data_IF_944311045936
#
_entry.id   IF_944311045936
#
_cell.length_a   1.000
_cell.length_b   1.000
_cell.length_c   1.000
_cell.angle_alpha   90.00
_cell.angle_beta   90.00
_cell.angle_gamma   90.00
#
_symmetry.space_group_name_H-M   'P 1'
#
loop_
_entity.id
_entity.type
_entity.pdbx_description
1 polymer ?
#
# COMPACT_ATOMS: atom_id res chain seq x y z
N UNK A 1 -20.04 -30.74 28.14
CA UNK A 1 -18.55 -30.55 27.80
C UNK A 1 -19.12 -28.70 27.09
N UNK A 2 -19.31 -27.95 28.41
CA UNK A 2 -20.36 -26.63 28.32
C UNK A 2 -18.31 -25.66 27.55
N UNK A 3 -18.31 -24.86 27.03
CA UNK A 3 -17.71 -24.20 26.01
C UNK A 3 -17.63 -23.00 26.80
N UNK A 4 -16.05 -22.97 27.66
CA UNK A 4 -16.25 -21.83 28.48
C UNK A 4 -16.20 -20.84 27.30
N UNK A 5 -17.12 -19.50 27.04
CA UNK A 5 -16.60 -18.14 26.80
C UNK A 5 -15.64 -17.59 27.60
N UNK A 6 -14.68 -16.78 27.34
CA UNK A 6 -14.16 -15.75 27.94
C UNK A 6 -15.06 -14.74 27.49
N UNK A 7 -15.23 -14.21 28.88
CA UNK A 7 -15.71 -13.29 28.93
C UNK A 7 -14.66 -11.94 28.91
N UNK A 8 -14.66 -10.63 27.80
CA UNK A 8 -13.93 -9.63 27.91
C UNK A 8 -13.31 -8.79 28.82
N UNK A 9 -14.29 -9.11 30.28
CA UNK A 9 -14.12 -8.30 31.49
C UNK A 9 -14.18 -9.17 32.23
N UNK A 10 -12.96 -10.01 32.69
CA UNK A 10 -12.81 -10.72 33.64
C UNK A 10 -11.65 -9.80 34.41
N UNK A 11 -12.02 -9.63 35.68
CA UNK A 11 -10.62 -8.24 36.78
C UNK A 11 -10.17 -9.19 36.89
N UNK A 12 -10.37 -10.39 36.85
CA UNK A 12 -9.20 -11.56 37.56
C UNK A 12 -8.21 -11.88 36.62
N UNK A 13 -8.08 -11.30 35.74
CA UNK A 13 -7.23 -11.49 34.35
C UNK A 13 -6.02 -10.79 34.99
N UNK A 14 -4.66 -11.15 35.52
CA UNK A 14 -3.51 -10.77 35.89
C UNK A 14 -3.14 -9.12 34.88
N UNK A 15 -2.92 -8.24 35.67
CA UNK A 15 -2.67 -7.00 34.94
C UNK A 15 -1.48 -7.33 33.93
N UNK A 16 -1.91 -6.81 33.02
CA UNK A 16 -0.38 -7.02 31.76
C UNK A 16 0.36 -5.71 32.78
N UNK A 17 1.88 -5.84 32.76
CA UNK A 17 2.77 -4.85 32.99
C UNK A 17 3.75 -4.24 32.39
N UNK A 18 4.40 -3.45 33.02
CA UNK A 18 5.85 -3.49 32.23
C UNK A 18 6.96 -4.23 31.99
N UNK A 19 6.44 -5.61 32.51
CA UNK A 19 7.22 -6.45 32.51
C UNK A 19 7.11 -7.44 30.94
N UNK A 20 5.50 -7.01 30.80
CA UNK A 20 5.31 -7.79 29.61
C UNK A 20 5.83 -7.27 28.53
N UNK A 21 5.92 -6.01 28.91
CA UNK A 21 6.21 -4.90 27.40
C UNK A 21 8.20 -5.06 27.23
N UNK A 22 8.74 -5.45 28.58
CA UNK A 22 10.00 -5.72 28.56
C UNK A 22 10.24 -6.87 27.69
N UNK A 23 9.59 -8.06 28.04
CA UNK A 23 9.13 -9.37 27.44
C UNK A 23 9.49 -9.49 26.37
N UNK A 24 8.29 -8.47 26.10
CA UNK A 24 8.27 -8.26 24.21
C UNK A 24 8.99 -7.59 23.34
N UNK A 25 9.87 -6.69 23.93
CA UNK A 25 10.97 -5.52 23.30
C UNK A 25 12.31 -6.68 23.43
N UNK A 26 12.72 -7.34 24.52
CA UNK A 26 14.06 -8.50 24.12
C UNK A 26 13.55 -9.30 23.51
N UNK A 27 12.40 -10.26 22.96
CA UNK A 27 11.88 -11.06 22.00
C UNK A 27 12.06 -10.32 20.78
N UNK A 28 11.35 -8.86 20.20
CA UNK A 28 12.11 -8.23 19.32
C UNK A 28 13.37 -7.77 18.84
N UNK A 29 13.73 -7.78 19.87
CA UNK A 29 15.49 -7.41 19.98
C UNK A 29 16.14 -8.64 19.26
N UNK A 30 15.62 -9.83 19.83
CA UNK A 30 16.53 -11.05 19.88
C UNK A 30 16.48 -11.41 18.07
N UNK A 31 15.01 -11.15 17.75
CA UNK A 31 14.43 -11.42 16.16
C UNK A 31 15.17 -10.72 15.20
N UNK A 32 15.31 -9.50 15.72
CA UNK A 32 16.44 -8.60 14.88
C UNK A 32 17.73 -8.91 14.88
N UNK A 33 18.49 -9.02 15.96
CA UNK A 33 19.83 -9.89 15.97
C UNK A 33 19.87 -10.65 15.47
N UNK A 34 19.09 -12.00 15.46
CA UNK A 34 18.80 -12.93 14.54
C UNK A 34 18.34 -12.97 12.99
N UNK A 35 17.45 -12.05 12.81
CA UNK A 35 17.60 -11.74 11.04
C UNK A 35 19.07 -11.15 10.55
N UNK A 36 19.90 -9.92 11.42
CA UNK A 36 20.38 -9.71 11.08
C UNK A 36 22.06 -10.49 10.47
N UNK A 37 22.08 -11.34 11.60
CA UNK A 37 22.78 -12.45 11.82
C UNK A 37 22.81 -13.77 10.27
N UNK A 38 21.36 -13.75 10.17
CA UNK A 38 21.10 -14.56 8.85
C UNK A 38 21.32 -13.86 7.70
N UNK A 39 20.96 -12.52 7.70
CA UNK A 39 21.47 -11.48 6.85
C UNK A 39 22.90 -11.65 5.83
N UNK A 40 23.60 -10.91 7.25
CA UNK A 40 25.13 -11.39 6.37
C UNK A 40 25.70 -12.89 6.50
N UNK A 41 25.48 -13.92 6.97
CA UNK A 41 25.58 -15.24 6.66
C UNK A 41 25.01 -15.64 5.19
N UNK A 42 24.08 -15.50 4.69
CA UNK A 42 23.57 -15.14 3.61
C UNK A 42 23.93 -14.20 2.05
N UNK A 43 24.59 -13.62 2.55
CA UNK A 43 25.39 -12.62 1.73
C UNK A 43 26.19 -13.20 0.70
N UNK A 44 26.52 -14.71 0.63
CA UNK A 44 27.72 -15.65 -0.05
C UNK A 44 27.30 -16.75 -0.36
N UNK A 45 26.31 -17.05 -0.15
CA UNK A 45 25.38 -18.52 -0.43
C UNK A 45 24.76 -18.28 -1.41
N UNK A 46 24.72 -19.73 -2.54
CA UNK A 46 23.65 -19.72 -3.85
C UNK A 46 22.38 -19.80 -3.80
N UNK A 47 22.28 -20.33 -2.79
CA UNK A 47 20.43 -19.73 -2.29
C UNK A 47 20.44 -18.47 -1.61
N UNK A 48 21.66 -17.76 -1.63
CA UNK A 48 21.59 -16.80 -0.37
C UNK A 48 20.56 -15.79 -1.10
N UNK A 49 19.76 -15.43 -1.74
CA UNK A 49 19.14 -14.67 -2.58
C UNK A 49 17.59 -14.49 -2.25
N UNK A 50 16.85 -15.80 -1.88
CA UNK A 50 15.61 -15.88 -1.17
C UNK A 50 15.64 -15.53 0.53
N UNK A 51 16.85 -16.78 1.00
CA UNK A 51 16.93 -16.59 2.60
C UNK A 51 17.49 -15.16 2.57
N UNK A 52 18.39 -14.20 2.16
CA UNK A 52 18.78 -12.53 2.49
C UNK A 52 17.32 -11.62 2.52
N UNK A 53 16.26 -12.00 1.33
CA UNK A 53 14.94 -11.27 1.31
C UNK A 53 14.22 -11.69 2.35
N UNK A 54 14.14 -12.95 3.14
CA UNK A 54 13.25 -13.24 4.19
C UNK A 54 14.14 -12.97 5.24
N UNK A 55 15.55 -13.14 5.72
CA UNK A 55 16.08 -11.97 7.08
C UNK A 55 16.08 -10.34 6.76
N UNK A 56 16.16 -9.77 5.37
CA UNK A 56 15.82 -8.57 5.04
C UNK A 56 14.52 -8.54 5.86
N UNK A 57 13.39 -9.11 5.74
CA UNK A 57 12.00 -8.84 5.98
C UNK A 57 11.88 -8.98 7.37
N UNK A 58 12.41 -10.05 8.10
CA UNK A 58 12.43 -10.16 9.51
C UNK A 58 13.02 -9.05 10.13
N UNK A 59 13.96 -8.53 9.53
CA UNK A 59 14.65 -7.08 10.52
C UNK A 59 13.81 -6.32 9.93
N UNK A 60 13.14 -5.80 9.09
CA UNK A 60 11.90 -4.89 8.79
C UNK A 60 11.03 -4.94 9.92
N UNK A 61 10.31 -6.56 9.92
CA UNK A 61 9.60 -6.11 10.84
C UNK A 61 9.69 -6.46 12.28
N UNK A 62 10.65 -6.78 12.73
CA UNK A 62 11.09 -6.37 14.35
C UNK A 62 11.60 -5.11 14.95
N UNK A 63 12.05 -4.50 13.69
CA UNK A 63 12.47 -3.11 14.13
C UNK A 63 11.01 -2.29 14.05
N UNK A 64 10.23 -2.22 12.69
CA UNK A 64 8.71 -1.69 13.37
C UNK A 64 8.10 -2.35 14.24
N UNK A 65 8.18 -3.21 14.82
CA UNK A 65 7.80 -3.28 16.26
C UNK A 65 8.16 -3.34 16.98
N UNK A 66 9.29 -3.04 17.26
CA UNK A 66 10.18 -2.25 18.53
C UNK A 66 9.69 -0.93 18.60
N UNK A 67 10.01 -0.08 17.12
CA UNK A 67 9.34 1.66 17.32
C UNK A 67 7.92 1.69 17.31
N UNK A 68 7.14 0.49 17.16
CA UNK A 68 5.48 0.93 17.15
C UNK A 68 5.30 0.73 18.60
N UNK A 69 5.71 -0.09 19.83
CA UNK A 69 5.98 -0.31 20.97
C UNK A 69 6.75 0.76 21.68
N UNK A 70 7.63 1.86 21.16
CA UNK A 70 8.26 2.55 21.76
C UNK A 70 7.32 3.97 21.39
N UNK A 71 6.60 4.07 20.49
CA UNK A 71 5.63 5.13 20.29
C UNK A 71 3.84 4.57 21.24
N UNK A 72 3.80 3.54 21.01
CA UNK A 72 2.69 3.70 21.89
C UNK A 72 2.85 3.63 23.45
N UNK A 73 3.88 2.83 24.52
CA UNK A 73 4.44 2.75 25.52
C UNK A 73 5.29 3.69 25.82
N UNK A 74 5.38 4.72 24.96
CA UNK A 74 6.70 6.19 25.70
C UNK A 74 6.05 6.46 26.60
N UNK A 75 5.07 6.46 27.79
CA UNK A 75 5.08 7.12 29.08
C UNK A 75 5.63 5.95 29.99
N UNK A 76 5.98 4.76 30.17
CA UNK A 76 6.74 3.67 30.49
C UNK A 76 8.23 3.39 30.43
N UNK A 77 8.50 4.58 29.06
CA UNK A 77 9.98 4.04 29.27
C UNK A 77 10.63 5.22 29.19
N UNK A 78 11.96 5.31 29.35
CA UNK A 78 12.92 6.72 29.18
C UNK A 78 12.36 7.16 27.85
N UNK A 79 12.48 8.62 28.43
CA UNK A 79 11.49 9.62 26.67
C UNK A 79 12.74 10.13 26.33
N UNK A 80 14.24 10.48 26.70
CA UNK A 80 14.80 10.28 25.58
C UNK A 80 15.80 9.26 24.52
N UNK A 81 15.99 7.78 25.50
CA UNK A 81 15.97 7.02 24.89
C UNK A 81 15.19 6.80 23.56
N UNK A 82 14.11 6.89 23.92
CA UNK A 82 12.78 6.51 22.88
C UNK A 82 12.90 7.19 21.71
N UNK A 83 12.69 8.95 22.11
CA UNK A 83 13.03 9.69 21.05
C UNK A 83 14.30 9.81 20.29
N UNK A 84 15.33 9.46 21.03
CA UNK A 84 16.44 9.48 19.98
C UNK A 84 16.26 7.69 18.62
N UNK A 85 15.66 6.68 19.18
CA UNK A 85 15.87 5.38 18.85
C UNK A 85 14.59 5.48 17.58
N UNK A 86 13.59 5.98 18.10
CA UNK A 86 12.22 6.05 16.79
C UNK A 86 12.75 6.63 15.74
N UNK A 87 13.47 7.80 15.21
CA UNK A 87 13.82 7.88 14.12
C UNK A 87 15.08 6.96 13.46
N UNK A 88 15.76 6.28 14.31
CA UNK A 88 16.90 5.76 13.75
C UNK A 88 15.98 4.27 13.17
N UNK A 89 15.39 3.41 14.08
CA UNK A 89 14.56 2.62 13.25
C UNK A 89 13.22 2.72 12.03
N UNK A 90 12.97 4.19 12.02
CA UNK A 90 12.26 4.21 11.36
C UNK A 90 12.88 4.60 9.76
N UNK A 91 14.17 5.36 9.98
CA UNK A 91 15.38 5.31 8.59
C UNK A 91 15.58 3.77 8.56
N UNK A 92 16.16 2.82 9.03
CA UNK A 92 16.67 1.94 8.74
C UNK A 92 15.36 0.57 7.85
N UNK A 93 14.00 0.88 8.74
CA UNK A 93 12.71 0.04 8.21
C UNK A 93 12.52 0.30 6.92
N UNK A 94 12.88 1.67 6.89
CA UNK A 94 12.05 2.68 5.41
C UNK A 94 13.32 2.15 4.18
N UNK A 95 14.72 2.20 4.32
CA UNK A 95 15.77 2.32 3.96
C UNK A 95 15.61 0.69 3.18
N UNK A 96 15.38 -0.05 3.76
CA UNK A 96 15.41 -1.96 3.70
C UNK A 96 13.91 -2.24 2.48
N UNK A 97 13.17 -1.27 2.93
CA UNK A 97 11.78 -1.55 2.48
C UNK A 97 11.53 -1.08 1.00
N UNK A 98 12.90 -0.17 0.51
CA UNK A 98 12.62 0.40 -0.85
C UNK A 98 12.69 -0.54 -1.89
N UNK A 99 13.50 -1.51 -2.22
CA UNK A 99 14.40 -1.92 -2.47
C UNK A 99 12.82 -3.53 -3.43
N UNK A 100 12.55 -4.17 -1.54
CA UNK A 100 11.03 -5.04 -2.50
C UNK A 100 10.08 -3.91 -2.90
N UNK A 101 9.70 -2.50 -2.54
CA UNK A 101 8.72 -2.05 -3.01
C UNK A 101 8.77 -1.58 -4.23
N UNK A 102 9.99 -0.99 -4.60
CA UNK A 102 10.23 -1.13 -6.33
C UNK A 102 9.86 -2.74 -7.13
N UNK A 103 10.39 -3.61 -6.54
CA UNK A 103 10.19 -4.67 -6.97
C UNK A 103 8.35 -5.11 -7.38
N UNK A 104 7.53 -5.25 -5.94
CA UNK A 104 6.76 -5.35 -6.02
C UNK A 104 5.74 -4.30 -6.84
N UNK A 105 6.03 -2.92 -7.09
CA UNK A 105 5.21 -2.01 -8.09
C UNK A 105 5.35 -2.71 -9.61
N UNK A 106 6.87 -3.09 -9.54
CA UNK A 106 7.14 -3.48 -10.88
C UNK A 106 6.10 -4.26 -11.12
N UNK A 107 5.95 -5.35 -10.60
CA UNK A 107 5.11 -6.53 -10.98
C UNK A 107 3.82 -6.22 -11.19
N UNK A 108 3.17 -5.84 -10.23
CA UNK A 108 1.79 -4.84 -9.96
C UNK A 108 1.51 -3.90 -11.09
N UNK A 109 2.25 -3.05 -11.54
CA UNK A 109 2.35 -2.37 -13.14
C UNK A 109 2.43 -3.31 -14.13
N UNK A 110 2.92 -4.17 -14.26
CA UNK A 110 3.18 -5.29 -15.85
C UNK A 110 1.93 -5.85 -15.73
N UNK A 111 1.67 -6.61 -14.16
CA UNK A 111 0.46 -7.47 -14.32
C UNK A 111 -0.77 -6.67 -15.00
N UNK A 112 -0.88 -5.24 -14.62
CA UNK A 112 -1.92 -4.57 -14.88
C UNK A 112 -1.93 -3.90 -16.00
N UNK A 113 -0.80 -3.99 -16.95
CA UNK A 113 -0.86 -3.82 -18.45
C UNK A 113 -0.92 -4.81 -19.07
N UNK A 114 -0.91 -5.94 -18.48
CA UNK A 114 -1.17 -7.11 -19.47
C UNK A 114 -2.69 -7.08 -19.20
N UNK A 115 -2.95 -7.15 -18.29
CA UNK A 115 -5.21 -7.13 -18.21
C UNK A 115 -5.50 -6.08 -18.89
N UNK A 116 -5.01 -4.80 -18.81
CA UNK A 116 -5.49 -3.84 -19.82
C UNK A 116 -5.40 -4.16 -21.24
N UNK A 117 -4.19 -4.52 -21.93
CA UNK A 117 -3.56 -5.01 -23.04
C UNK A 117 -4.62 -6.13 -23.17
N UNK A 118 -5.12 -7.54 -22.51
CA UNK A 118 -6.02 -8.13 -22.65
C UNK A 118 -7.73 -7.73 -22.57
N UNK A 119 -7.95 -6.97 -22.31
CA UNK A 119 -9.13 -6.74 -21.77
C UNK A 119 -9.61 -5.40 -23.25
N UNK A 120 -8.98 -5.23 -24.35
CA UNK A 120 -9.25 -4.11 -24.97
C UNK A 120 -10.73 -4.48 -26.08
N UNK A 121 -11.68 -5.61 -25.10
CA UNK A 121 -12.59 -5.11 -25.70
C UNK A 121 -13.50 -3.66 -24.54
N UNK A 122 -13.23 -2.68 -24.92
CA UNK A 122 -13.97 -1.24 -24.17
C UNK A 122 -15.96 -1.85 -24.29
N UNK A 123 -16.41 -1.52 -23.13
CA UNK A 123 -17.82 -1.70 -23.03
C UNK A 123 -18.16 -0.40 -23.96
N UNK A 124 -19.22 -0.79 -25.05
CA UNK A 124 -20.11 0.15 -26.01
C UNK A 124 -20.62 1.24 -25.29
N UNK A 125 -20.34 2.21 -25.17
CA UNK A 125 -21.45 3.20 -24.75
C UNK A 125 -22.81 3.07 -25.06
N UNK A 126 -23.16 2.71 -24.42
CA UNK A 126 -25.02 2.32 -24.25
C UNK A 126 -25.35 3.37 -25.28
N UNK A 127 -25.32 4.01 -26.55
CA UNK A 127 -26.41 4.75 -27.50
C UNK A 127 -27.61 4.29 -26.69
N UNK A 128 -28.74 4.31 -26.04
CA UNK A 128 -29.67 4.43 -26.14
C UNK A 128 -30.61 4.73 -27.27
N UNK A 129 -31.45 4.34 -28.04
CA UNK A 129 -32.28 4.05 -28.82
C UNK A 129 -33.49 5.00 -28.32
N UNK A 130 -33.31 6.71 -29.19
CA UNK A 130 -34.53 7.19 -29.30
C UNK A 130 -35.23 6.49 -30.60
N UNK A 131 -36.71 6.14 -30.60
CA UNK A 131 -37.14 5.92 -32.07
C UNK A 131 -38.23 7.01 -31.95
N UNK A 132 -38.46 6.81 -33.51
CA UNK A 132 -40.03 7.82 -33.75
C UNK A 132 -39.14 9.29 -34.66
N UNK A 133 -39.72 8.63 -36.36
CA UNK A 133 -40.48 7.97 -36.93
C UNK A 133 -40.28 8.41 -38.29
N UNK A 134 -41.06 7.03 -39.30
CA UNK A 134 -41.31 7.37 -40.45
C UNK A 134 -42.55 7.31 -40.75
N UNK A 135 -42.90 8.11 -42.03
CA UNK A 135 -43.90 8.06 -43.18
C UNK A 135 -44.44 9.51 -43.89
N UNK A 136 -43.61 9.17 -45.19
CA UNK A 136 -43.91 8.77 -46.46
C UNK A 136 -44.51 10.66 -47.47
N UNK A 137 -43.90 10.50 -48.49
CA UNK A 137 -44.06 11.38 -49.73
C UNK A 137 -43.91 11.17 -50.75
N UNK A 138 -44.62 10.80 -52.17
CA UNK A 138 -43.76 10.16 -53.06
C UNK A 138 -43.73 11.91 -54.07
N UNK A 139 -42.37 11.97 -54.90
CA UNK A 139 -42.88 12.71 -56.18
C UNK A 139 -41.82 12.24 -57.20
N UNK A 140 -42.03 12.13 -58.45
CA UNK A 140 -41.50 11.16 -59.89
C UNK A 140 -40.59 12.20 -60.64
N UNK A 141 -39.14 11.52 -61.48
CA UNK A 141 -39.06 11.93 -62.43
C UNK A 141 -37.40 11.77 -63.31
N UNK A 142 -37.25 10.73 -63.54
CA UNK A 142 -36.24 10.62 -65.25
C UNK A 142 -34.99 10.57 -64.67
N UNK A 143 -34.10 9.95 -65.56
CA UNK A 143 -32.68 9.91 -65.50
C UNK A 143 -31.88 10.45 -66.65
N UNK A 144 -30.56 9.98 -66.16
CA UNK A 144 -29.26 9.70 -67.42
C UNK A 144 -28.49 11.02 -67.39
N UNK A 145 -26.66 11.18 -67.86
CA UNK A 145 -25.78 10.18 -67.78
C UNK A 145 -24.40 11.10 -67.07
N UNK A 146 -23.55 10.30 -66.64
CA UNK A 146 -22.00 10.09 -66.46
C UNK A 146 -21.35 11.09 -66.66
N UNK A 147 -20.63 12.12 -66.23
CA UNK A 147 -19.12 11.80 -65.94
C UNK A 147 -18.60 12.82 -64.76
N UNK A 148 -17.41 11.73 -64.18
CA UNK A 148 -15.84 12.14 -63.61
C UNK A 148 -15.82 13.21 -63.10
N UNK A 149 -14.92 13.13 -61.76
CA UNK A 149 -13.93 12.87 -61.22
C UNK A 149 -13.88 12.69 -59.57
N UNK A 150 -13.20 11.61 -59.17
CA UNK A 150 -13.34 10.39 -57.85
C UNK A 150 -12.90 12.02 -56.39
N UNK A 151 -13.75 11.76 -55.89
CA UNK A 151 -13.68 11.50 -54.65
C UNK A 151 -13.50 10.47 -53.70
N UNK A 152 -12.45 10.27 -53.60
CA UNK A 152 -12.68 8.69 -52.90
C UNK A 152 -13.08 8.59 -51.44
N UNK A 153 -13.81 7.97 -51.19
CA UNK A 153 -14.01 7.99 -49.75
C UNK A 153 -12.80 8.00 -48.63
N UNK A 154 -12.49 8.67 -48.05
CA UNK A 154 -11.85 8.66 -46.84
C UNK A 154 -11.90 7.83 -46.19
N UNK A 155 -11.22 6.58 -45.97
CA UNK A 155 -11.43 5.36 -45.54
C UNK A 155 -11.35 5.92 -43.40
N UNK A 156 -12.06 5.37 -42.79
CA UNK A 156 -11.99 5.56 -41.44
C UNK A 156 -10.47 5.01 -40.89
N UNK A 157 -9.25 5.32 -40.25
CA UNK A 157 -8.26 4.68 -39.90
C UNK A 157 -9.05 3.19 -39.51
N UNK A 158 -8.31 1.88 -39.77
CA UNK A 158 -9.13 0.71 -39.60
C UNK A 158 -8.74 0.25 -38.28
N UNK A 159 -9.89 0.06 -36.96
CA UNK A 159 -10.14 0.00 -35.99
C UNK A 159 -8.75 -0.95 -35.29
N UNK A 160 -8.25 -1.75 -36.58
CA UNK A 160 -7.19 -2.88 -36.41
C UNK A 160 -5.77 -2.40 -36.47
N UNK A 161 -5.82 -1.15 -37.05
CA UNK A 161 -4.30 -0.23 -37.13
C UNK A 161 -4.09 0.33 -35.77
N UNK A 162 -5.25 1.18 -35.29
CA UNK A 162 -5.26 1.77 -33.82
C UNK A 162 -5.24 0.83 -32.66
N UNK A 163 -5.94 -0.46 -32.52
CA UNK A 163 -5.40 -1.74 -31.58
C UNK A 163 -4.07 -2.20 -32.03
N UNK A 164 -3.46 -2.19 -33.07
CA UNK A 164 -1.83 -2.43 -33.27
C UNK A 164 -0.84 -1.21 -32.69
N UNK A 165 -1.31 -0.16 -32.94
CA UNK A 165 -0.79 1.20 -31.77
C UNK A 165 -1.02 0.74 -30.62
N UNK A 166 -2.22 0.52 -30.11
CA UNK A 166 -2.97 0.28 -28.59
C UNK A 166 -1.64 -0.55 -27.83
N UNK A 167 -1.25 -1.34 -28.59
CA UNK A 167 -0.78 -2.75 -28.05
C UNK A 167 1.00 -2.76 -27.90
N UNK A 168 1.34 -1.91 -29.27
CA UNK A 168 2.30 -1.52 -29.28
C UNK A 168 2.96 0.07 -28.06
N UNK A 169 1.81 0.60 -27.89
CA UNK A 169 1.90 1.91 -27.05
C UNK A 169 2.16 0.90 -25.46
N UNK A 170 1.22 -0.03 -25.02
CA UNK A 170 1.43 -0.96 -23.76
C UNK A 170 2.47 -1.38 -23.85
N UNK A 171 3.14 -1.76 -24.64
CA UNK A 171 4.41 -2.83 -24.70
C UNK A 171 5.74 -1.81 -24.43
N UNK A 172 5.45 -0.82 -25.09
CA UNK A 172 6.89 0.39 -24.71
C UNK A 172 6.32 0.74 -23.16
N UNK A 173 5.32 0.95 -22.88
CA UNK A 173 5.03 1.61 -21.48
C UNK A 173 5.49 0.96 -20.39
N UNK A 174 4.83 -0.58 -20.61
CA UNK A 174 5.95 -1.88 -19.75
C UNK A 174 7.58 -1.92 -19.86
N UNK A 175 8.25 -1.85 -21.09
CA UNK A 175 9.59 -1.38 -20.89
C UNK A 175 10.52 -0.16 -20.45
N UNK A 176 9.15 1.16 -20.84
CA UNK A 176 9.84 2.14 -20.10
C UNK A 176 9.61 1.92 -18.22
N UNK A 177 8.77 1.28 -17.79
CA UNK A 177 8.45 1.67 -16.56
C UNK A 177 9.49 0.27 -15.65
N UNK A 178 9.94 -1.07 -16.35
CA UNK A 178 10.97 -2.09 -16.11
C UNK A 178 12.21 -1.35 -15.96
N UNK A 179 12.63 -0.44 -17.19
CA UNK A 179 13.85 0.04 -16.81
C UNK A 179 13.67 0.91 -15.81
N UNK A 180 13.03 1.62 -15.47
CA UNK A 180 12.91 2.76 -14.67
C UNK A 180 12.90 2.74 -13.41
N UNK A 181 11.98 1.44 -13.06
CA UNK A 181 11.64 0.40 -11.52
C UNK A 181 12.70 -0.67 -11.46
N UNK A 182 13.81 -0.82 -12.15
CA UNK A 182 14.55 -1.71 -12.45
C UNK A 182 15.96 -0.81 -11.39
N UNK A 183 16.04 0.11 -12.32
CA UNK A 183 17.24 1.01 -11.94
C UNK A 183 16.88 1.62 -10.53
N UNK A 184 15.92 2.13 -10.60
CA UNK A 184 15.13 2.43 -8.54
C UNK A 184 15.57 1.44 -7.63
N UNK A 185 15.18 -0.06 -8.48
CA UNK A 185 15.41 -0.64 -7.51
C UNK A 185 17.59 -1.31 -7.03
N UNK A 186 17.94 -1.53 -8.51
CA UNK A 186 19.43 -1.12 -8.07
C UNK A 186 19.94 0.15 -7.41
N UNK A 187 19.46 1.26 -7.67
CA UNK A 187 19.87 2.29 -6.19
C UNK A 187 19.38 2.17 -5.01
N UNK A 188 18.23 1.28 -4.57
CA UNK A 188 17.25 0.91 -3.41
C UNK A 188 18.27 -0.16 -3.18
N UNK A 189 19.08 -0.88 -3.66
CA UNK A 189 19.55 -2.04 -3.70
C UNK A 189 21.26 -2.08 -2.68
N UNK A 190 21.65 -0.88 -3.71
CA UNK A 190 23.16 -0.38 -3.19
C UNK A 190 23.31 0.78 -1.99
N UNK A 191 21.86 0.97 -1.89
CA UNK A 191 22.07 2.54 -0.76
C UNK A 191 21.76 1.85 0.83
N UNK A 192 20.92 0.55 0.48
CA UNK A 192 20.24 -0.75 1.38
C UNK A 192 21.82 -1.43 1.81
N UNK A 193 22.79 -1.96 1.33
CA UNK A 193 24.10 -2.11 1.30
C UNK A 193 24.50 -1.15 2.30
N UNK A 194 25.34 -0.39 1.78
CA UNK A 194 25.81 1.11 2.15
C UNK A 194 25.20 1.69 3.62
N UNK A 195 23.99 1.27 4.07
CA UNK A 195 23.59 1.79 5.24
C UNK A 195 23.73 1.12 5.99
N UNK A 196 23.63 -0.59 6.22
CA UNK A 196 24.28 -1.94 6.49
C UNK A 196 25.53 -1.91 6.97
N UNK A 197 26.40 -0.75 6.22
CA UNK A 197 27.48 -1.21 6.90
C UNK A 197 28.01 0.32 6.96
N UNK A 198 27.11 1.39 7.47
CA UNK A 198 27.43 2.74 7.97
C UNK A 198 27.48 2.18 9.97
N UNK A 199 28.53 3.45 10.02
CA UNK A 199 28.56 3.53 11.32
C UNK A 199 27.02 3.95 12.21
N UNK A 200 26.12 4.45 11.30
CA UNK A 200 24.62 4.96 11.97
C UNK A 200 24.12 3.77 12.09
N UNK A 201 24.10 2.31 11.12
CA UNK A 201 23.59 1.22 11.19
C UNK A 201 24.14 0.75 12.73
N UNK A 202 25.30 0.49 12.73
CA UNK A 202 26.31 -0.01 13.73
C UNK A 202 25.48 -0.07 15.13
N UNK A 203 25.70 1.68 15.65
CA UNK A 203 25.13 2.31 16.33
C UNK A 203 23.52 1.81 17.40
N UNK A 204 22.84 2.14 15.88
CA UNK A 204 21.60 1.69 16.41
C UNK A 204 21.29 -0.18 16.81
N UNK A 205 22.06 -1.52 15.84
CA UNK A 205 22.24 -2.38 16.24
C UNK A 205 22.96 -2.91 17.53
N UNK A 206 23.91 -2.08 17.59
CA UNK A 206 24.46 -1.79 19.56
C UNK A 206 23.47 -1.39 20.90
N UNK A 207 22.43 -0.40 20.03
CA UNK A 207 21.34 -0.36 21.38
C UNK A 207 20.17 -1.35 21.45
N UNK A 208 19.97 -1.83 20.01
CA UNK A 208 19.28 -3.04 20.14
C UNK A 208 19.65 -4.40 20.76
N UNK A 209 20.97 -4.13 20.56
CA UNK A 209 21.65 -5.44 21.65
C UNK A 209 21.68 -5.02 22.95
N UNK A 210 22.03 -3.90 23.37
CA UNK A 210 21.39 -3.52 24.89
C UNK A 210 19.85 -4.11 25.18
N UNK A 211 19.03 -3.45 24.26
CA UNK A 211 17.62 -3.76 24.66
C UNK A 211 17.11 -4.89 24.60
N UNK A 212 17.55 -6.12 23.99
CA UNK A 212 17.90 -7.52 24.46
C UNK A 212 18.01 -8.21 25.93
N UNK A 213 18.82 -6.84 26.22
CA UNK A 213 19.18 -7.74 27.82
C UNK A 213 18.60 -6.63 28.42
N UNK A 214 18.45 -5.32 28.81
CA UNK A 214 17.83 -4.43 29.60
C UNK A 214 16.54 -3.60 29.04
N UNK A 215 16.09 -3.37 28.79
CA UNK A 215 15.01 -2.53 28.92
C UNK A 215 14.63 -1.06 29.94
N UNK A 216 15.02 0.10 29.32
CA UNK A 216 14.73 1.38 30.03
C UNK A 216 13.51 1.66 29.90
N UNK A 217 13.04 1.00 31.27
CA UNK A 217 11.61 0.71 31.86
C UNK A 217 11.71 2.13 32.96
N UNK A 218 10.63 3.47 33.05
CA UNK A 218 10.56 3.77 34.27
C UNK A 218 10.15 3.37 35.52
N UNK A 219 10.37 3.80 36.84
CA UNK A 219 10.14 3.64 37.73
C UNK A 219 8.95 2.88 38.44
N UNK A 220 8.13 3.50 37.31
CA UNK A 220 6.60 3.49 37.80
C UNK A 220 6.20 2.53 36.77
N UNK A 221 6.82 1.67 35.90
CA UNK A 221 6.28 0.66 34.80
C UNK A 221 6.02 -0.27 35.22
N UNK A 222 6.75 -0.96 36.19
CA UNK A 222 6.66 -2.24 36.73
C UNK A 222 5.27 -2.41 37.38
N UNK A 223 4.62 -2.06 37.76
CA UNK A 223 2.67 -1.85 38.23
C UNK A 223 2.05 -0.97 37.75
N UNK A 224 2.73 -0.04 36.75
CA UNK A 224 1.29 0.10 35.69
C UNK A 224 0.64 -0.72 34.54
N UNK A 225 -0.67 -0.52 34.25
CA UNK A 225 -1.11 -1.51 33.73
C UNK A 225 -1.39 -1.12 32.06
N UNK A 226 -0.70 -1.51 31.15
CA UNK A 226 -0.66 -1.22 29.73
C UNK A 226 -1.89 -1.09 28.75
N UNK A 227 -3.06 -1.71 29.67
CA UNK A 227 -4.40 -1.97 28.95
C UNK A 227 -4.99 -0.55 28.31
N UNK A 228 -4.42 0.81 29.41
CA UNK A 228 -4.84 1.95 29.21
C UNK A 228 -4.76 2.66 27.87
N UNK A 229 -3.08 2.61 27.87
CA UNK A 229 -2.25 3.30 26.82
C UNK A 229 -2.69 2.31 25.68
N UNK A 230 -2.81 0.79 25.38
CA UNK A 230 -3.18 0.06 24.19
C UNK A 230 -4.89 0.43 23.59
N UNK A 231 -5.75 0.87 24.61
CA UNK A 231 -6.72 1.24 24.52
C UNK A 231 -6.77 2.66 23.81
N UNK A 232 -6.21 3.92 24.20
CA UNK A 232 -5.70 4.76 23.54
C UNK A 232 -4.89 5.07 22.24
N UNK A 233 -4.63 3.80 21.66
CA UNK A 233 -3.99 3.34 20.71
C UNK A 233 -5.21 3.32 19.64
N UNK A 234 -6.19 2.26 20.14
CA UNK A 234 -7.52 2.14 19.50
C UNK A 234 -8.45 3.07 19.71
N UNK A 235 -8.33 4.00 20.43
CA UNK A 235 -9.43 5.30 20.08
C UNK A 235 -8.81 6.33 19.30
N UNK A 236 -7.47 6.34 18.74
CA UNK A 236 -6.85 7.29 18.00
C UNK A 236 -6.87 6.74 16.52
N UNK A 237 -7.20 5.62 16.32
CA UNK A 237 -7.63 4.91 15.10
C UNK A 237 -8.70 4.95 14.98
N UNK A 238 -9.91 5.13 15.93
CA UNK A 238 -11.00 4.82 15.90
C UNK A 238 -11.53 6.21 14.95
N UNK A 239 -10.90 7.74 15.82
CA UNK A 239 -11.26 8.90 15.48
C UNK A 239 -10.42 8.98 14.23
N UNK A 240 -9.63 8.51 13.79
CA UNK A 240 -8.93 8.57 12.84
C UNK A 240 -9.76 8.21 11.70
N UNK A 241 -10.14 6.96 11.75
CA UNK A 241 -11.37 6.48 10.38
C UNK A 241 -12.51 7.08 10.46
N UNK A 242 -13.14 7.41 11.93
CA UNK A 242 -14.31 8.62 12.05
C UNK A 242 -14.33 10.16 11.45
N UNK A 243 -13.15 10.71 11.04
CA UNK A 243 -12.35 11.46 10.60
C UNK A 243 -12.48 11.10 8.42
N UNK A 244 -12.33 10.15 8.15
CA UNK A 244 -12.40 9.86 6.77
C UNK A 244 -13.63 10.35 5.84
N UNK A 245 -13.26 11.02 4.43
CA UNK A 245 -14.39 11.10 3.88
C UNK A 245 -14.83 9.85 3.60
N UNK A 246 -15.37 8.53 4.59
CA UNK A 246 -15.96 7.81 3.97
C UNK A 246 -17.54 7.86 2.64
N UNK A 247 -18.41 8.59 2.92
CA UNK A 247 -19.16 8.79 2.03
C UNK A 247 -19.00 8.79 0.72
N UNK A 248 -17.39 9.73 0.38
CA UNK A 248 -16.92 9.79 -1.23
C UNK A 248 -16.89 8.26 -1.56
N UNK A 249 -15.93 7.32 -0.86
CA UNK A 249 -15.41 6.38 -1.17
C UNK A 249 -16.40 5.44 -1.10
N UNK A 250 -17.88 5.77 -0.75
CA UNK A 250 -19.19 4.63 -1.40
C UNK A 250 -19.56 4.61 -3.16
N UNK A 251 -18.77 5.20 -3.40
CA UNK A 251 -18.69 5.05 -4.92
C UNK A 251 -17.62 4.25 -5.72
N UNK A 252 -17.37 3.21 -6.53
CA UNK A 252 -16.44 2.75 -7.11
C UNK A 252 -15.91 3.53 -8.35
N UNK A 253 -16.64 4.79 -9.00
CA UNK A 253 -16.43 5.48 -9.53
C UNK A 253 -16.30 7.24 -8.73
N UNK A 254 -15.51 7.63 -8.13
CA UNK A 254 -15.51 9.11 -8.20
C UNK A 254 -14.86 9.82 -9.05
N UNK A 255 -15.56 10.32 -9.81
CA UNK A 255 -14.86 11.54 -11.04
C UNK A 255 -14.03 12.44 -10.62
N UNK A 256 -13.75 13.06 -8.98
CA UNK A 256 -13.27 13.91 -8.84
C UNK A 256 -11.89 13.45 -8.63
N UNK A 257 -11.73 12.19 -8.61
CA UNK A 257 -10.07 11.26 -8.82
C UNK A 257 -9.61 11.58 -9.84
N UNK A 258 -10.15 11.50 -11.06
CA UNK A 258 -9.79 11.89 -12.88
C UNK A 258 -9.28 13.09 -12.69
N UNK A 259 -9.89 13.96 -12.16
CA UNK A 259 -10.00 15.70 -12.47
C UNK A 259 -9.07 16.64 -12.11
N UNK A 260 -8.30 15.71 -10.47
CA UNK A 260 -7.39 16.54 -9.70
C UNK A 260 -5.86 15.30 -10.31
N UNK A 261 -5.74 14.27 -11.14
CA UNK A 261 -4.83 13.48 -11.54
C UNK A 261 -4.03 14.10 -12.81
N UNK A 262 -4.83 15.70 -13.05
CA UNK A 262 -4.11 16.07 -14.40
C UNK A 262 -3.51 17.61 -14.02
N UNK A 263 -3.24 17.62 -12.72
CA UNK A 263 -2.44 18.79 -12.41
C UNK A 263 -1.03 18.24 -12.23
N UNK A 264 -0.72 19.36 -12.68
CA UNK A 264 1.13 19.61 -13.17
C UNK A 264 2.36 19.01 -12.05
N UNK A 265 1.65 19.66 -10.86
CA UNK A 265 2.41 19.43 -9.59
C UNK A 265 2.56 18.11 -9.19
N UNK A 266 3.52 17.12 -8.54
CA UNK A 266 3.59 15.83 -8.50
C UNK A 266 2.95 15.66 -6.99
N UNK A 267 2.28 16.97 -6.06
CA UNK A 267 2.02 16.69 -5.00
C UNK A 267 0.96 15.53 -4.77
N UNK A 268 1.13 14.38 -3.51
CA UNK A 268 -0.20 13.24 -3.15
C UNK A 268 -1.48 14.07 -3.32
N UNK A 269 -2.29 12.94 -4.28
CA UNK A 269 -3.35 13.13 -3.87
C UNK A 269 -3.90 13.75 -2.28
N UNK A 270 -4.80 14.85 -2.30
CA UNK A 270 -4.86 14.82 -0.92
C UNK A 270 -5.73 14.44 -0.34
N UNK A 271 -6.30 13.52 -0.54
CA UNK A 271 -7.45 12.43 -0.05
C UNK A 271 -6.73 11.02 0.15
N UNK A 272 -5.26 10.50 -0.26
CA UNK A 272 -4.84 9.81 0.22
C UNK A 272 -3.44 9.62 1.51
N UNK A 273 -3.38 10.79 2.11
CA UNK A 273 -3.05 11.22 3.25
C UNK A 273 -3.52 11.02 4.83
N UNK A 274 -4.80 11.31 4.45
CA UNK A 274 -5.58 10.62 5.57
C UNK A 274 -5.59 8.69 5.95
N UNK A 275 -5.68 8.08 4.64
CA UNK A 275 -5.71 6.78 4.36
C UNK A 275 -4.28 5.83 4.85
N UNK A 276 -3.07 6.60 4.68
CA UNK A 276 -1.86 6.41 4.89
C UNK A 276 -1.42 6.37 6.34
N UNK A 277 -2.31 7.18 7.04
CA UNK A 277 -2.32 8.03 8.30
C UNK A 277 -2.69 6.86 9.39
N UNK A 278 -4.05 6.42 9.03
CA UNK A 278 -5.18 5.25 9.50
C UNK A 278 -4.14 3.48 9.36
N UNK A 279 -3.74 3.81 8.43
CA UNK A 279 -2.75 2.20 7.97
C UNK A 279 -1.43 2.32 9.10
N UNK A 280 -1.36 3.52 9.54
CA UNK A 280 -0.11 3.37 10.31
C UNK A 280 -0.63 3.40 11.81
N UNK A 281 -1.69 3.99 12.21
CA UNK A 281 -2.69 3.65 13.19
C UNK A 281 -2.90 2.22 13.76
N UNK A 282 -3.72 1.42 12.62
CA UNK A 282 -3.49 0.20 12.34
C UNK A 282 -2.68 -0.48 12.48
N UNK A 283 -1.64 -0.29 12.73
CA UNK A 283 0.02 -0.93 12.39
C UNK A 283 -0.20 -0.92 14.01
N UNK A 284 0.10 0.25 14.64
CA UNK A 284 0.49 0.84 15.93
C UNK A 284 -0.57 -0.09 17.09
N UNK A 285 -1.67 -0.21 16.68
CA UNK A 285 -2.87 -0.76 17.67
C UNK A 285 -2.62 -2.57 17.41
N UNK A 286 -2.04 -2.62 16.22
CA UNK A 286 -2.14 -4.24 16.06
C UNK A 286 -1.06 -4.58 16.93
N UNK A 287 0.36 -4.20 17.36
CA UNK A 287 1.59 -3.79 17.68
C UNK A 287 1.13 -3.87 19.64
N UNK A 288 0.17 -2.80 19.61
CA UNK A 288 -0.12 -2.45 20.93
C UNK A 288 -0.83 -3.86 21.71
N UNK A 289 -1.67 -4.64 20.62
CA UNK A 289 -2.47 -6.01 20.71
C UNK A 289 -1.53 -6.92 21.18
N UNK A 290 -0.06 -7.01 20.22
CA UNK A 290 0.68 -8.19 20.95
C UNK A 290 1.27 -8.06 21.85
N UNK A 291 1.87 -6.57 22.19
CA UNK A 291 2.13 -6.45 23.54
C UNK A 291 1.64 -6.94 24.98
N UNK A 292 -0.15 -7.02 24.80
CA UNK A 292 -0.85 -7.21 25.78
C UNK A 292 -1.42 -8.77 25.88
N UNK A 293 -1.07 -9.56 24.81
CA UNK A 293 -1.88 -10.73 23.94
C UNK A 293 -0.48 -12.23 24.53
N UNK A 294 1.07 -11.35 24.02
CA UNK A 294 1.54 -12.32 23.72
C UNK A 294 1.75 -13.10 22.59
N UNK A 295 2.42 -14.04 22.88
CA UNK A 295 2.55 -14.94 21.33
C UNK A 295 1.20 -15.50 20.71
N UNK A 296 0.24 -15.15 21.67
CA UNK A 296 -1.42 -15.90 21.26
C UNK A 296 -1.87 -15.02 21.20
N UNK A 297 -2.28 -13.98 20.25
CA UNK A 297 -3.15 -12.96 20.15
C UNK A 297 -4.31 -13.13 19.69
N UNK A 298 -5.44 -13.19 19.77
CA UNK A 298 -6.78 -13.31 18.99
C UNK A 298 -6.88 -12.90 17.70
N UNK A 299 -7.00 -13.78 16.99
CA UNK A 299 -6.98 -13.38 15.55
C UNK A 299 -8.10 -12.54 15.00
N UNK A 300 -8.00 -10.98 15.01
CA UNK A 300 -8.96 -10.23 14.65
C UNK A 300 -8.92 -10.57 13.52
N UNK A 301 -9.59 -11.36 12.58
CA UNK A 301 -9.77 -11.42 10.70
C UNK A 301 -10.35 -10.13 10.61
N UNK A 302 -11.44 -8.97 10.96
CA UNK A 302 -11.35 -7.89 10.53
C UNK A 302 -10.38 -7.15 10.51
N UNK A 303 -9.40 -7.31 11.45
CA UNK A 303 -8.27 -5.78 11.52
C UNK A 303 -6.84 -6.54 10.31
N UNK A 304 -7.13 -7.75 10.28
CA UNK A 304 -5.91 -8.36 9.05
C UNK A 304 -7.24 -7.87 7.45
N UNK A 305 -7.66 -8.38 7.69
CA UNK A 305 -8.60 -7.90 6.16
C UNK A 305 -8.40 -6.17 6.02
N UNK A 306 -9.16 -5.60 7.25
CA UNK A 306 -8.63 -3.95 7.25
C UNK A 306 -7.18 -3.63 6.92
N UNK A 307 -6.51 -4.44 7.52
CA UNK A 307 -4.92 -4.08 6.80
C UNK A 307 -4.52 -4.43 6.12
N UNK A 308 -4.97 -5.15 5.49
CA UNK A 308 -4.87 -5.91 3.62
C UNK A 308 -5.44 -4.71 3.13
N UNK A 309 -6.83 -4.18 3.11
CA UNK A 309 -7.18 -3.15 2.13
C UNK A 309 -6.21 -2.29 2.14
N UNK A 310 -6.05 -1.21 3.33
CA UNK A 310 -5.27 -0.16 3.44
C UNK A 310 -3.53 -0.44 2.68
N UNK A 311 -3.32 -1.60 2.65
CA UNK A 311 -1.88 -1.90 2.13
C UNK A 311 -2.35 -1.66 0.49
N UNK A 312 -3.41 -2.69 0.19
CA UNK A 312 -3.68 -2.27 -1.62
C UNK A 312 -4.07 -0.87 -1.40
N UNK A 313 -4.30 -0.15 -1.10
CA UNK A 313 -4.95 1.21 -1.19
C UNK A 313 -3.16 1.93 -1.16
N UNK A 314 -2.33 1.86 -0.40
CA UNK A 314 -0.88 2.40 -0.61
C UNK A 314 -0.66 1.80 -1.46
N UNK A 315 -0.20 0.57 -1.92
CA UNK A 315 0.39 -0.08 -3.45
C UNK A 315 -0.03 0.41 -4.45
N UNK A 316 -1.44 0.72 -4.75
CA UNK A 316 -2.21 1.30 -5.75
C UNK A 316 -2.13 2.66 -5.68
N UNK A 317 -2.10 3.31 -4.81
CA UNK A 317 -1.54 4.89 -4.89
C UNK A 317 0.22 5.12 -5.34
N UNK A 318 0.81 4.42 -4.85
CA UNK A 318 2.55 4.59 -4.86
C UNK A 318 2.16 3.51 -6.76
N UNK A 319 1.84 2.90 -6.76
CA UNK A 319 1.68 2.54 -8.56
C UNK A 319 1.11 3.73 -9.47
N UNK A 320 -0.16 4.10 -8.94
CA UNK A 320 -0.27 5.61 -10.05
C UNK A 320 0.68 6.36 -10.24
N UNK A 321 1.08 6.98 -8.96
CA UNK A 321 2.41 8.03 -8.83
C UNK A 321 3.66 7.45 -9.77
N UNK A 322 3.34 6.30 -9.77
CA UNK A 322 4.63 5.99 -10.74
C UNK A 322 4.67 5.76 -12.34
N UNK A 323 3.08 5.60 -12.31
CA UNK A 323 2.70 5.63 -13.92
C UNK A 323 2.56 7.04 -14.21
N UNK A 324 2.24 8.13 -13.37
CA UNK A 324 2.28 9.28 -13.76
C UNK A 324 3.63 10.14 -14.03
N UNK A 325 4.38 9.57 -13.25
CA UNK A 325 5.67 9.78 -13.51
C UNK A 325 6.36 9.20 -14.72
N UNK A 326 6.09 8.22 -15.08
CA UNK A 326 6.62 7.59 -15.95
C UNK A 326 5.84 8.15 -17.80
N UNK A 327 4.38 8.76 -17.37
CA UNK A 327 4.27 9.95 -18.73
C UNK A 327 4.97 10.84 -18.51
N UNK A 328 5.58 10.98 -17.98
CA UNK A 328 6.61 12.90 -17.65
C UNK A 328 7.82 12.55 -18.68
N UNK A 329 8.03 11.38 -18.79
CA UNK A 329 9.31 11.20 -19.24
C UNK A 329 9.79 11.83 -20.92
N UNK A 330 10.87 12.64 -21.39
CA UNK A 330 10.67 13.31 -22.54
C UNK A 330 11.10 12.29 -23.79
N UNK A 331 10.27 13.10 -25.07
CA UNK A 331 10.40 12.06 -25.86
C UNK A 331 9.74 10.66 -25.71
N UNK A 332 8.66 10.64 -25.07
CA UNK A 332 7.61 9.52 -25.27
C UNK A 332 6.68 9.17 -26.27
N UNK A 333 6.62 7.98 -27.13
CA UNK A 333 5.42 8.20 -27.89
C UNK A 333 4.01 8.66 -27.53
N UNK A 334 2.70 8.98 -28.11
CA UNK A 334 1.78 9.84 -27.65
C UNK A 334 1.20 7.89 -26.92
N UNK A 335 1.00 7.38 -28.07
CA UNK A 335 0.85 6.02 -27.36
C UNK A 335 1.12 5.17 -26.24
N UNK A 336 2.43 5.46 -25.95
CA UNK A 336 2.99 4.76 -24.88
C UNK A 336 2.56 5.96 -23.49
N UNK A 337 2.37 7.57 -23.72
CA UNK A 337 1.63 8.08 -22.85
C UNK A 337 0.23 7.47 -22.48
N UNK A 338 -0.11 7.56 -23.59
CA UNK A 338 -2.06 6.90 -23.56
C UNK A 338 -1.80 5.44 -22.57
N UNK A 339 -0.97 4.89 -23.10
CA UNK A 339 -0.87 3.44 -22.17
C UNK A 339 -0.81 4.01 -20.49
N UNK A 340 -0.09 4.64 -20.13
CA UNK A 340 0.49 5.26 -19.06
C UNK A 340 -0.32 6.21 -18.35
N UNK A 341 -1.59 6.84 -19.54
CA UNK A 341 -2.84 7.39 -18.53
C UNK A 341 -3.52 6.47 -18.42
N UNK A 342 -3.96 5.40 -18.73
CA UNK A 342 -5.00 4.15 -18.58
C UNK A 342 -4.50 3.36 -17.45
N UNK A 343 -3.31 3.44 -17.48
CA UNK A 343 -2.73 2.77 -16.61
C UNK A 343 -2.93 3.29 -15.16
N UNK A 344 -2.55 4.57 -15.23
CA UNK A 344 -2.58 5.31 -13.63
C UNK A 344 -4.19 5.59 -13.68
N UNK A 345 -4.84 5.51 -14.02
CA UNK A 345 -6.85 5.41 -14.18
C UNK A 345 -7.03 4.38 -13.04
N UNK A 346 -6.27 3.19 -14.22
CA UNK A 346 -6.52 2.01 -13.24
C UNK A 346 -6.24 1.35 -11.92
N UNK A 347 -5.11 2.14 -11.81
CA UNK A 347 -4.82 2.22 -10.30
C UNK A 347 -5.22 3.08 -9.23
N UNK A 348 -6.20 4.42 -10.14
CA UNK A 348 -6.74 5.49 -8.68
C UNK A 348 -8.23 4.73 -8.82
N UNK A 349 -8.51 3.96 -9.80
CA UNK A 349 -9.59 2.66 -9.05
C UNK A 349 -9.22 1.46 -8.21
N UNK A 350 -8.21 0.90 -8.57
CA UNK A 350 -7.93 -0.04 -7.56
C UNK A 350 -7.61 1.03 -6.29
N UNK A 351 -7.32 2.05 -5.65
CA UNK A 351 -7.11 2.93 -4.76
C UNK A 351 -8.70 3.08 -4.13
N UNK A 352 -9.53 3.71 -4.98
CA UNK A 352 -11.18 3.33 -5.01
C UNK A 352 -11.76 2.17 -4.24
N UNK A 353 -11.39 1.21 -4.37
CA UNK A 353 -12.00 -0.58 -4.69
C UNK A 353 -11.10 -0.60 -2.90
N UNK A 354 -9.91 -0.40 -2.72
CA UNK A 354 -9.48 -0.77 -1.73
C UNK A 354 -10.18 0.29 -0.31
N UNK A 355 -10.63 1.28 -0.64
CA UNK A 355 -10.90 2.22 0.52
C UNK A 355 -12.53 1.56 0.65
N UNK A 356 -13.23 1.13 -0.53
CA UNK A 356 -14.62 0.28 -0.36
C UNK A 356 -14.42 -0.63 0.31
N UNK A 357 -13.64 -1.44 0.11
CA UNK A 357 -12.72 -3.32 1.10
C UNK A 357 -13.00 -2.43 1.96
N UNK A 358 -11.88 -1.12 2.78
CA UNK A 358 -12.08 -1.00 4.08
C UNK A 358 -13.31 -0.64 4.84
N UNK A 359 -13.47 0.36 3.91
CA UNK A 359 -15.32 0.66 4.67
C UNK A 359 -15.86 -1.16 4.89
N UNK A 360 -16.48 -1.44 4.13
CA UNK A 360 -17.18 -3.31 4.30
C UNK A 360 -16.00 -4.00 5.76
N UNK A 361 -15.36 -4.23 5.76
CA UNK A 361 -14.56 -4.92 6.53
C UNK A 361 -14.57 -4.01 8.02
N UNK A 362 -14.76 -2.58 7.71
CA UNK A 362 -14.81 -2.06 9.34
C UNK A 362 -15.99 -1.87 9.81
N UNK A 363 -17.40 -1.93 8.74
CA UNK A 363 -18.39 -1.70 9.08
C UNK A 363 -18.99 -2.74 9.37
N UNK A 364 -18.45 -4.38 8.90
CA UNK A 364 -18.95 -5.39 10.03
C UNK A 364 -19.03 -5.11 11.26
N UNK A 365 -18.66 -4.58 12.42
CA UNK A 365 -18.33 -4.16 13.56
C UNK A 365 -20.03 -4.07 13.91
N UNK A 366 -20.62 -2.85 13.29
CA UNK A 366 -21.95 -2.06 13.16
C UNK A 366 -23.54 -3.20 13.37
N UNK A 367 -23.06 -4.15 12.93
CA UNK A 367 -24.20 -4.99 12.64
C UNK A 367 -24.44 -5.93 13.75
N UNK A 368 -23.13 -6.15 14.87
CA UNK A 368 -23.06 -7.33 15.79
C UNK A 368 -23.37 -6.29 17.30
N UNK A 369 -24.04 -5.77 17.57
CA UNK A 369 -24.79 -5.91 19.15
C UNK A 369 -25.65 -4.44 19.19
N UNK A 370 -26.75 -5.06 19.00
CA UNK A 370 -27.80 -4.15 19.40
C UNK A 370 -28.99 -4.92 20.11
#
# INVERSE_FOLDING_TARGET
>A
MAQQHLDPTDPTARAVTGDALAGYLRGQATEFLRALRLHRETGGGQNGTEESVDAARALRHSARRISGSLHTFRPLLDADWSEEMRPELAWLSGTLALEHACAARLERLLLALHRLSGSAAFPAQSAASAVGGRVTGAGRGVPAPANGRGTGPATPPTATAERGNLTVGAAKAGALLERQLTLARTRAHSTALQALGSSRFHAVADKVAVLASEVPLTPTAASADLRPLAAAAGERLNDAVAALPLVTAGHPYNAEALIHGLSPDPAPHPQDGPWHQVRLLLRLHRYAGEVLHGDDPPLDVRLLAAGQALNLHRDASEAAAAAASAARTPRIAPATAYALGVLHADQRHEVEAARFAFQQSWQKRAVGTA
#
